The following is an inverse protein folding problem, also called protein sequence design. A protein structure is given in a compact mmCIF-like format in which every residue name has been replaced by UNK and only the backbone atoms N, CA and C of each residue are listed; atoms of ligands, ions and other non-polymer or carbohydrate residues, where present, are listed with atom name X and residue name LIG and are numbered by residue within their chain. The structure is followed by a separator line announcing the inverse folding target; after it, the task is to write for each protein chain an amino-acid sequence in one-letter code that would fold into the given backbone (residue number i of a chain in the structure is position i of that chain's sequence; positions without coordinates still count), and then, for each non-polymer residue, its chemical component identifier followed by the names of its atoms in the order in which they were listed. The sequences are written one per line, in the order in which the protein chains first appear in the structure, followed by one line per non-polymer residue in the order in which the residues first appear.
data_IF_738910779518
#
_entry.id   IF_738910779518
#
_cell.length_a   1.000
_cell.length_b   1.000
_cell.length_c   1.000
_cell.angle_alpha   90.00
_cell.angle_beta   90.00
_cell.angle_gamma   90.00
#
_symmetry.space_group_name_H-M   'P 1'
#
loop_
_entity.id
_entity.type
_entity.pdbx_description
1 polymer ?
#
# COMPACT_ATOMS: atom_id res chain seq x y z
N UNK A 1 -5.98 5.65 9.46
CA UNK A 1 -5.05 6.78 9.79
C UNK A 1 -3.77 6.46 8.98
N UNK A 2 -2.79 7.37 8.53
CA UNK A 2 -1.86 7.77 7.73
C UNK A 2 -0.46 8.47 9.07
N UNK A 3 0.37 8.15 8.90
CA UNK A 3 1.40 8.67 9.86
C UNK A 3 2.52 8.72 9.05
N UNK A 4 3.76 9.60 9.46
CA UNK A 4 4.90 9.57 8.99
C UNK A 4 6.00 8.36 9.54
N UNK A 5 5.45 7.50 10.14
CA UNK A 5 6.39 6.80 11.15
C UNK A 5 5.47 5.66 11.33
N UNK A 6 6.30 4.30 11.15
CA UNK A 6 5.88 3.15 11.64
C UNK A 6 5.19 2.40 12.95
N UNK A 7 5.66 3.63 13.72
CA UNK A 7 5.01 3.68 15.13
C UNK A 7 3.64 4.76 15.29
N UNK A 8 2.98 4.91 14.06
CA UNK A 8 1.95 5.84 14.27
C UNK A 8 2.22 6.87 15.31
N UNK A 9 3.62 7.31 15.89
CA UNK A 9 3.71 8.66 16.17
C UNK A 9 3.40 9.86 16.00
N UNK A 10 3.66 9.84 14.80
CA UNK A 10 3.28 11.20 14.17
C UNK A 10 2.27 10.87 13.01
N UNK A 11 1.29 11.39 13.35
CA UNK A 11 -0.19 10.98 12.30
C UNK A 11 0.16 12.45 11.49
N UNK A 12 -0.01 11.73 10.22
CA UNK A 12 -0.25 12.93 8.87
C UNK A 12 -1.27 12.91 8.71
N UNK A 13 -2.80 11.99 8.57
CA UNK A 13 -3.75 12.10 8.18
C UNK A 13 -4.74 11.31 9.24
N UNK A 14 -6.00 11.32 9.81
CA UNK A 14 -6.59 10.81 9.55
C UNK A 14 -8.34 11.17 9.54
N UNK A 15 -9.20 9.66 9.01
CA UNK A 15 -10.36 10.00 8.37
C UNK A 15 -11.27 8.80 8.96
N UNK A 16 -12.74 8.46 8.62
CA UNK A 16 -13.40 7.61 8.70
C UNK A 16 -14.21 7.58 7.38
N UNK A 17 -14.13 6.11 6.66
CA UNK A 17 -14.85 6.14 5.79
C UNK A 17 -15.97 5.03 5.70
N UNK A 18 -17.30 5.24 5.05
CA UNK A 18 -18.32 3.66 5.24
C UNK A 18 -18.13 2.92 4.28
N UNK A 19 -18.12 1.84 4.78
CA UNK A 19 -17.94 0.15 3.64
C UNK A 19 -19.01 0.50 3.12
N UNK A 20 -19.88 0.58 2.13
CA UNK A 20 -21.00 0.45 1.29
C UNK A 20 -21.16 -0.67 0.65
N UNK A 21 -22.73 -1.18 0.39
CA UNK A 21 -23.14 -2.67 -0.60
C UNK A 21 -22.74 -2.44 -1.43
N UNK A 22 -22.56 -0.80 -2.41
CA UNK A 22 -22.83 -0.61 -3.75
C UNK A 22 -21.12 -0.91 -4.14
N UNK A 23 -20.05 -0.96 -3.00
CA UNK A 23 -18.42 -1.26 -3.60
C UNK A 23 -18.13 -2.53 -2.91
N UNK A 24 -18.69 -3.59 -2.96
CA UNK A 24 -18.76 -4.84 -2.15
C UNK A 24 -18.46 -4.92 -0.63
N UNK A 25 -18.62 -3.81 0.11
CA UNK A 25 -18.79 -3.57 1.35
C UNK A 25 -16.83 -2.99 1.73
N UNK A 26 -16.10 -2.72 0.68
CA UNK A 26 -14.68 -1.69 0.56
C UNK A 26 -14.70 -0.25 0.95
N UNK A 27 -13.42 -0.01 1.12
CA UNK A 27 -13.48 2.13 0.73
C UNK A 27 -12.37 1.96 0.69
N UNK A 28 -12.74 3.29 -0.16
CA UNK A 28 -11.58 3.97 -1.26
C UNK A 28 -11.21 5.12 -0.35
N UNK A 29 -10.29 5.35 -0.23
CA UNK A 29 -9.97 6.40 1.07
C UNK A 29 -8.42 7.28 0.11
N UNK A 30 -9.29 8.42 -0.34
CA UNK A 30 -7.92 9.35 -1.12
C UNK A 30 -7.59 10.08 0.37
N UNK A 31 -6.22 10.33 0.45
CA UNK A 31 -5.68 11.01 1.55
C UNK A 31 -4.83 12.18 0.71
N UNK A 32 -5.11 13.70 0.98
CA UNK A 32 -4.42 14.48 0.57
C UNK A 32 -3.37 15.58 1.33
N UNK A 33 -2.68 16.52 0.95
CA UNK A 33 -1.55 16.63 1.30
C UNK A 33 -0.97 16.58 2.25
N UNK A 34 -0.09 15.25 1.86
CA UNK A 34 0.72 14.46 1.71
C UNK A 34 2.28 15.58 1.17
N UNK A 35 3.09 15.00 2.05
CA UNK A 35 4.65 15.73 1.49
C UNK A 35 4.86 14.84 0.72
N UNK A 36 5.43 15.31 -0.66
CA UNK A 36 6.42 14.25 -1.70
C UNK A 36 7.22 13.47 -1.46
N UNK A 37 7.37 12.63 -2.31
CA UNK A 37 8.57 11.78 -2.32
C UNK A 37 9.04 11.17 -1.09
N UNK A 38 8.23 10.76 -0.27
CA UNK A 38 8.21 10.41 1.38
C UNK A 38 7.36 9.19 1.65
N UNK A 39 8.11 8.17 2.58
CA UNK A 39 7.40 6.96 2.81
C UNK A 39 6.27 7.45 3.78
N UNK A 40 4.81 6.59 3.75
CA UNK A 40 3.79 6.88 4.88
C UNK A 40 3.58 5.33 4.94
N UNK A 41 2.94 5.21 6.88
CA UNK A 41 2.56 4.16 6.75
C UNK A 41 0.93 4.42 7.28
N UNK A 42 0.03 3.42 6.98
CA UNK A 42 -1.75 3.18 6.64
C UNK A 42 -2.16 1.88 7.90
N UNK A 43 -3.05 2.24 8.28
CA UNK A 43 -3.71 1.43 9.09
C UNK A 43 -5.57 1.53 9.33
N UNK A 44 -6.01 0.56 9.09
CA UNK A 44 -7.38 0.45 9.67
C UNK A 44 -8.04 -0.13 10.42
N UNK A 45 -9.09 0.85 11.09
CA UNK A 45 -9.65 0.29 11.81
C UNK A 45 -10.98 -0.27 12.03
N UNK A 46 -11.67 -1.11 12.08
CA UNK A 46 -13.01 -1.39 11.89
C UNK A 46 -13.40 -2.68 13.06
N UNK A 47 -14.62 -2.23 13.43
CA UNK A 47 -15.05 -2.69 14.56
C UNK A 47 -14.25 -3.09 15.89
N UNK A 48 -13.34 -2.24 15.78
CA UNK A 48 -12.39 -2.35 17.05
C UNK A 48 -10.97 -3.05 16.96
N UNK A 49 -11.08 -3.82 15.58
CA UNK A 49 -10.03 -4.65 15.16
C UNK A 49 -9.35 -3.91 14.41
N UNK A 50 -8.07 -3.68 14.24
CA UNK A 50 -6.82 -3.38 13.44
C UNK A 50 -6.05 -3.84 12.69
N UNK A 51 -6.16 -3.67 11.33
CA UNK A 51 -5.48 -4.15 10.52
C UNK A 51 -3.83 -4.30 10.56
N UNK A 52 -3.64 -4.91 9.74
CA UNK A 52 -1.57 -5.08 9.20
C UNK A 52 -1.55 -3.48 8.59
N UNK A 53 0.29 -3.53 9.50
CA UNK A 53 0.33 -1.69 8.82
C UNK A 53 0.69 -1.83 7.42
N UNK A 54 0.10 -0.95 6.60
CA UNK A 54 0.27 -0.88 4.80
C UNK A 54 1.79 0.15 5.25
N UNK A 55 2.46 0.46 3.69
CA UNK A 55 3.59 1.31 3.34
C UNK A 55 3.13 1.88 2.05
N UNK A 56 3.09 2.98 2.33
CA UNK A 56 3.01 3.68 0.47
C UNK A 56 3.90 4.89 0.79
N UNK A 57 4.24 5.12 -0.68
CA UNK A 57 5.13 6.30 -0.64
C UNK A 57 4.53 7.26 -1.86
N UNK A 58 4.21 8.35 -1.81
CA UNK A 58 4.06 9.66 -2.20
C UNK A 58 4.99 9.86 -3.34
N UNK A 59 4.68 10.35 -4.32
CA UNK A 59 5.25 10.66 -5.90
C UNK A 59 6.23 11.97 -5.73
N UNK A 60 7.09 12.06 -6.24
CA UNK A 60 8.02 12.82 -6.65
C UNK A 60 7.24 14.27 -7.23
N UNK A 61 7.16 16.10 -6.67
CA UNK A 61 6.55 16.64 -7.21
C UNK A 61 6.78 16.86 -8.99
N UNK A 62 6.02 16.87 -9.69
CA UNK A 62 5.93 16.80 -11.33
C UNK A 62 6.97 17.95 -11.64
N UNK A 63 7.56 17.57 -12.45
CA UNK A 63 8.96 17.74 -13.11
C UNK A 63 10.24 17.24 -12.17
N UNK A 64 10.17 17.30 -10.77
CA UNK A 64 11.12 16.71 -10.57
C UNK A 64 12.01 15.47 -11.06
N UNK A 65 13.12 16.15 -11.61
CA UNK A 65 14.41 15.26 -11.98
C UNK A 65 14.30 13.33 -11.15
N UNK A 66 14.58 12.47 -11.54
CA UNK A 66 14.35 11.42 -10.74
C UNK A 66 15.55 10.52 -11.67
N UNK A 67 16.56 10.41 -10.95
CA UNK A 67 18.05 9.51 -11.74
C UNK A 67 17.72 8.31 -11.78
N UNK A 68 16.88 7.55 -10.77
CA UNK A 68 16.50 5.90 -11.25
C UNK A 68 15.06 5.78 -10.36
N UNK A 69 14.24 4.59 -11.34
CA UNK A 69 12.64 4.31 -10.42
C UNK A 69 12.89 2.74 -10.52
N UNK A 70 13.03 2.20 -9.52
CA UNK A 70 13.16 0.92 -9.02
C UNK A 70 11.79 0.49 -8.71
N UNK A 71 11.14 -0.74 -9.47
CA UNK A 71 9.67 -1.16 -8.83
C UNK A 71 9.75 -2.50 -9.56
N UNK A 72 8.33 -3.02 -8.97
CA UNK A 72 8.23 -4.38 -9.32
C UNK A 72 7.16 -5.10 -9.92
N UNK A 73 7.35 -6.19 -10.48
CA UNK A 73 5.88 -6.20 -11.35
C UNK A 73 5.60 -7.60 -10.90
N UNK A 74 4.36 -8.15 -10.52
CA UNK A 74 4.03 -9.43 -10.37
C UNK A 74 2.18 -9.56 -10.94
N UNK A 75 2.49 -10.73 -10.69
CA UNK A 75 0.86 -11.56 -10.83
C UNK A 75 0.91 -12.88 -11.00
N UNK A 76 -0.81 -13.58 -11.32
CA UNK A 76 -0.71 -14.84 -11.84
C UNK A 76 -0.02 -15.73 -10.45
N UNK A 77 -0.22 -15.40 -9.37
CA UNK A 77 -0.33 -16.65 -8.59
C UNK A 77 -1.08 -17.64 -8.34
N UNK A 78 -0.99 -18.61 -8.38
CA UNK A 78 -1.50 -19.84 -8.27
C UNK A 78 -1.57 -20.52 -6.45
N UNK A 79 -2.25 -20.00 -5.82
CA UNK A 79 -2.34 -20.55 -4.26
C UNK A 79 -1.86 -21.59 -4.16
N UNK A 80 -2.18 -23.00 -4.72
CA UNK A 80 -2.14 -24.42 -4.29
C UNK A 80 -0.57 -24.35 -4.75
N UNK A 81 -0.18 -24.13 -5.80
CA UNK A 81 0.96 -24.42 -6.06
C UNK A 81 2.53 -23.28 -5.56
N UNK A 82 3.02 -23.55 -4.88
CA UNK A 82 4.37 -22.76 -4.42
C UNK A 82 3.68 -22.33 -2.85
N UNK A 83 5.23 -21.69 -2.26
CA UNK A 83 5.22 -21.30 -1.35
C UNK A 83 5.27 -19.66 -1.21
N UNK A 84 4.86 -19.10 -2.35
CA UNK A 84 5.33 -17.61 -2.20
C UNK A 84 6.39 -16.75 -2.22
N UNK A 85 7.67 -17.79 -2.56
CA UNK A 85 9.35 -17.41 -2.63
C UNK A 85 9.30 -15.74 -3.17
N UNK A 86 8.86 -16.03 -4.39
CA UNK A 86 9.19 -14.81 -5.32
C UNK A 86 8.66 -13.50 -4.13
N UNK A 87 7.68 -13.09 -3.93
CA UNK A 87 6.33 -12.45 -3.34
C UNK A 87 7.52 -12.23 -1.89
N UNK A 88 7.92 -13.29 -1.12
CA UNK A 88 9.31 -12.67 -0.32
C UNK A 88 10.39 -12.02 -0.55
N UNK A 89 10.51 -12.71 -1.36
CA UNK A 89 11.98 -11.52 -2.65
C UNK A 89 11.89 -10.39 -2.95
N UNK A 90 10.77 -10.20 -3.29
CA UNK A 90 10.01 -8.79 -3.78
C UNK A 90 10.23 -7.92 -2.78
N UNK A 91 9.45 -8.36 -1.43
CA UNK A 91 8.90 -7.28 -0.51
C UNK A 91 10.54 -7.01 0.50
N UNK A 92 11.41 -7.52 -0.03
CA UNK A 92 12.94 -7.32 0.63
C UNK A 92 13.59 -6.20 0.00
N UNK A 93 12.91 -6.15 -1.48
CA UNK A 93 13.57 -4.88 -2.53
C UNK A 93 13.59 -3.51 -1.92
N UNK A 94 14.02 -2.56 -2.01
CA UNK A 94 13.83 -1.80 -1.89
C UNK A 94 13.04 -0.78 -3.32
N UNK A 95 11.69 -1.00 -3.03
CA UNK A 95 10.85 -0.46 -4.65
C UNK A 95 10.13 0.66 -3.77
N UNK A 96 10.07 1.65 -5.29
CA UNK A 96 9.31 2.44 -5.06
C UNK A 96 8.08 2.65 -4.93
N UNK A 97 7.38 1.12 -5.60
CA UNK A 97 6.23 0.92 -5.93
C UNK A 97 5.72 -0.75 -6.62
N UNK A 98 4.85 -1.25 -6.42
CA UNK A 98 4.90 -2.81 -6.31
C UNK A 98 3.37 -3.00 -7.72
N UNK A 99 3.73 -3.10 -9.21
CA UNK A 99 2.39 -3.31 -10.30
C UNK A 99 2.37 -4.51 -10.26
N UNK A 100 0.73 -4.43 -9.65
CA UNK A 100 0.25 -5.94 -10.17
C UNK A 100 -0.45 -6.38 -10.89
N UNK A 101 -0.41 -7.05 -11.75
CA UNK A 101 -1.31 -6.96 -13.17
C UNK A 101 -2.54 -7.76 -13.56
N UNK A 102 -2.84 -8.42 -11.83
CA UNK A 102 -4.09 -8.82 -11.93
C UNK A 102 -3.60 -10.57 -11.52
N UNK A 103 -4.72 -11.60 -11.33
CA UNK A 103 -4.85 -12.48 -11.02
C UNK A 103 -4.05 -12.79 -9.21
N UNK A 104 -4.62 -12.20 -8.88
CA UNK A 104 -3.92 -12.01 -7.50
C UNK A 104 -3.78 -13.47 -6.68
N UNK A 105 -4.52 -14.32 -6.93
CA UNK A 105 -4.57 -15.63 -6.59
C UNK A 105 -5.54 -16.58 -7.41
N UNK A 106 -5.28 -17.50 -7.65
CA UNK A 106 -6.06 -18.80 -8.56
C UNK A 106 -6.08 -19.68 -7.70
N UNK A 107 -7.26 -20.49 -7.12
CA UNK A 107 -8.10 -21.54 -6.54
C UNK A 107 -7.68 -22.60 -7.30
#
# INVERSE_FOLDING_TARGET
EVAEDSGFRTIAAKGTELARPELGHSVHVEVAGLKPNRPYYYRFTAGGERSLRGRARTLPLPGTRTDALKFGVCGCQHYESGFYGAYRHLAREELAFVYHYGDFIYE
#
